data_IF_348918843032
#
_entry.id   IF_348918843032
#
_cell.length_a   1.000
_cell.length_b   1.000
_cell.length_c   1.000
_cell.angle_alpha   90.00
_cell.angle_beta   90.00
_cell.angle_gamma   90.00
#
_symmetry.space_group_name_H-M   'P 1'
#
loop_
_entity.id
_entity.type
_entity.pdbx_description
1 polymer ?
#
# COMPACT_ATOMS: atom_id res chain seq x y z
N UNK A 1 -16.76 -14.77 19.34
CA UNK A 1 -15.61 -15.38 19.90
C UNK A 1 -14.67 -14.87 18.69
N UNK A 2 -14.69 -15.01 17.28
CA UNK A 2 -13.97 -13.99 16.32
C UNK A 2 -13.77 -12.60 16.91
N UNK A 3 -14.47 -11.92 17.04
CA UNK A 3 -14.45 -10.39 17.04
C UNK A 3 -13.29 -10.11 18.11
N UNK A 4 -13.10 -10.87 19.51
CA UNK A 4 -12.22 -11.10 20.79
C UNK A 4 -10.90 -11.29 19.91
N UNK A 5 -10.51 -12.39 18.86
CA UNK A 5 -9.46 -12.70 18.34
C UNK A 5 -9.20 -11.47 17.57
N UNK A 6 -9.89 -11.16 16.66
CA UNK A 6 -9.76 -9.69 16.23
C UNK A 6 -9.25 -8.47 17.27
N UNK A 7 -9.80 -8.13 18.25
CA UNK A 7 -9.84 -7.03 19.22
C UNK A 7 -8.10 -7.36 19.46
N UNK A 8 -8.13 -9.08 20.40
CA UNK A 8 -6.50 -8.79 20.18
C UNK A 8 -5.53 -8.82 19.49
N UNK A 9 -5.74 -9.41 18.38
CA UNK A 9 -5.10 -9.50 17.05
C UNK A 9 -4.48 -8.01 16.75
N UNK A 10 -5.48 -7.03 16.80
CA UNK A 10 -5.30 -5.08 16.67
C UNK A 10 -4.28 -4.92 17.85
N UNK A 11 -3.90 -5.34 18.95
CA UNK A 11 -3.83 -4.78 20.00
C UNK A 11 -2.28 -5.47 20.06
N UNK A 12 -1.65 -6.45 19.78
CA UNK A 12 -0.68 -6.51 19.65
C UNK A 12 0.15 -6.94 17.89
N UNK A 13 -0.66 -6.63 16.80
CA UNK A 13 0.11 -7.38 15.52
C UNK A 13 -0.91 -6.29 14.74
N UNK A 14 -1.28 -5.65 14.61
CA UNK A 14 -2.12 -5.02 13.50
C UNK A 14 -2.96 -4.06 13.54
N UNK A 15 -2.23 -2.93 14.76
CA UNK A 15 -2.59 -1.74 14.95
C UNK A 15 -1.49 -1.10 13.65
N UNK A 16 -2.00 0.54 13.02
CA UNK A 16 -1.31 0.93 12.26
C UNK A 16 0.07 1.28 12.89
N UNK A 17 0.84 1.15 11.69
CA UNK A 17 2.70 1.75 11.85
C UNK A 17 2.95 3.84 12.08
N UNK A 18 2.15 4.21 11.51
CA UNK A 18 1.45 5.43 12.27
C UNK A 18 0.58 5.66 13.16
N UNK A 19 0.61 6.98 13.56
CA UNK A 19 1.78 8.34 13.49
C UNK A 19 2.94 7.34 13.99
N UNK A 20 4.50 7.60 13.91
CA UNK A 20 5.59 6.96 14.39
C UNK A 20 5.36 7.23 16.28
N UNK A 21 6.17 5.90 16.70
CA UNK A 21 6.11 6.07 18.18
C UNK A 21 4.19 6.53 19.09
N UNK A 22 3.25 6.30 18.20
CA UNK A 22 2.19 6.02 18.43
C UNK A 22 1.25 5.41 18.96
N UNK A 23 2.09 4.48 20.04
CA UNK A 23 1.53 3.01 20.46
C UNK A 23 0.96 3.37 21.55
N UNK A 24 1.06 4.78 22.37
CA UNK A 24 0.27 4.81 23.42
C UNK A 24 -1.69 5.35 22.87
N UNK A 25 -1.35 6.59 21.64
CA UNK A 25 -2.49 6.52 21.13
C UNK A 25 -3.22 5.32 20.80
N UNK A 26 -2.54 4.75 19.97
CA UNK A 26 -3.87 3.43 19.54
C UNK A 26 -4.01 2.81 20.63
N UNK A 27 -3.41 2.41 21.77
CA UNK A 27 -3.96 1.66 23.07
C UNK A 27 -5.02 2.37 23.38
N UNK A 28 -4.93 4.21 23.53
CA UNK A 28 -6.29 4.95 24.52
C UNK A 28 -7.15 4.54 23.13
N UNK A 29 -7.39 4.65 21.90
CA UNK A 29 -8.15 5.12 20.83
C UNK A 29 -8.96 3.25 20.91
N UNK A 30 -8.14 2.08 21.43
CA UNK A 30 -8.69 0.98 21.50
C UNK A 30 -9.44 0.67 22.72
N UNK A 31 -9.14 1.74 23.46
CA UNK A 31 -9.56 1.41 24.88
C UNK A 31 -10.89 2.29 25.03
N UNK A 32 -11.12 3.21 24.00
CA UNK A 32 -12.38 4.08 23.90
C UNK A 32 -13.52 3.43 22.71
N UNK A 33 -13.15 2.45 22.09
CA UNK A 33 -13.82 2.01 21.19
C UNK A 33 -15.10 1.70 20.85
N UNK A 34 -14.85 0.92 22.46
CA UNK A 34 -16.83 0.69 23.02
C UNK A 34 -17.66 1.74 22.81
N UNK A 35 -17.26 2.56 22.83
CA UNK A 35 -18.49 3.90 23.17
C UNK A 35 -18.80 4.55 21.65
N UNK A 36 -18.01 4.05 20.39
CA UNK A 36 -17.83 4.53 19.57
C UNK A 36 -18.17 3.14 17.97
N UNK A 37 -19.44 2.88 17.87
CA UNK A 37 -19.38 1.84 16.86
C UNK A 37 -18.62 1.71 15.64
N UNK A 38 -18.63 3.04 14.91
CA UNK A 38 -17.78 3.35 13.93
C UNK A 38 -16.02 2.65 14.07
N UNK A 39 -16.00 3.28 15.19
CA UNK A 39 -14.03 2.83 15.89
C UNK A 39 -14.05 1.67 15.64
N UNK A 40 -15.42 0.87 16.31
CA UNK A 40 -14.38 -0.56 16.69
C UNK A 40 -15.04 -1.25 15.93
N UNK A 41 -15.80 -1.48 15.04
CA UNK A 41 -15.76 -1.76 13.68
C UNK A 41 -14.84 -1.77 12.67
N UNK A 42 -13.72 -0.44 12.75
CA UNK A 42 -13.09 -0.48 11.65
C UNK A 42 -11.51 -1.06 12.35
N UNK A 43 -11.67 -1.04 13.72
CA UNK A 43 -10.30 -1.87 14.27
C UNK A 43 -10.52 -3.59 14.11
N UNK A 44 -11.86 -3.68 14.45
CA UNK A 44 -12.24 -5.42 13.80
C UNK A 44 -12.08 -5.50 12.34
N UNK A 45 -12.59 -4.96 11.37
CA UNK A 45 -12.10 -4.87 10.02
C UNK A 45 -10.35 -5.13 9.61
N UNK A 46 -10.18 -3.84 10.45
CA UNK A 46 -8.79 -4.03 9.40
C UNK A 46 -7.73 -5.18 10.46
N UNK A 47 -7.94 -5.54 11.51
CA UNK A 47 -7.30 -6.66 12.44
C UNK A 47 -7.51 -7.86 11.85
N UNK A 48 -9.05 -8.09 11.21
CA UNK A 48 -9.39 -9.13 10.45
C UNK A 48 -8.62 -9.76 8.79
N UNK A 49 -8.71 -8.50 8.37
CA UNK A 49 -7.70 -7.91 7.27
C UNK A 49 -6.56 -8.40 7.58
N UNK A 50 -6.07 -7.76 8.56
CA UNK A 50 -4.63 -7.85 8.42
C UNK A 50 -4.02 -9.61 8.78
N UNK A 51 -4.89 -10.20 9.50
CA UNK A 51 -4.75 -11.50 10.53
C UNK A 51 -5.08 -12.78 8.75
N UNK A 52 -6.02 -12.28 8.00
CA UNK A 52 -6.16 -12.96 6.84
C UNK A 52 -4.86 -12.92 5.77
N UNK A 53 -4.13 -12.19 6.20
CA UNK A 53 -2.93 -11.77 5.13
C UNK A 53 -1.18 -12.68 5.79
N UNK A 54 -1.88 -12.26 7.24
CA UNK A 54 -0.38 -12.95 8.26
C UNK A 54 -0.86 -14.19 8.39
N UNK A 55 -2.22 -14.95 7.96
CA UNK A 55 -2.52 -16.26 8.44
C UNK A 55 -2.67 -17.52 7.89
N UNK A 56 -3.06 -18.85 7.81
CA UNK A 56 -3.64 -19.58 7.25
C UNK A 56 -5.79 -19.70 6.91
N UNK A 57 -5.83 -18.68 8.19
CA UNK A 57 -7.06 -18.78 7.96
C UNK A 57 -7.65 -17.31 7.15
N UNK A 58 -8.81 -17.38 6.28
CA UNK A 58 -9.24 -16.32 5.21
C UNK A 58 -10.69 -15.60 6.24
N UNK A 59 -10.33 -14.53 6.37
CA UNK A 59 -11.34 -13.90 7.11
C UNK A 59 -12.01 -12.40 6.24
N UNK A 60 -11.73 -12.34 4.83
CA UNK A 60 -12.20 -11.18 4.27
C UNK A 60 -13.64 -10.81 4.15
N UNK A 61 -14.71 -12.27 4.74
CA UNK A 61 -16.20 -11.96 4.49
C UNK A 61 -16.20 -10.95 6.26
N UNK A 62 -15.49 -11.52 7.20
CA UNK A 62 -16.11 -10.84 8.45
C UNK A 62 -15.04 -9.47 8.14
N UNK A 63 -13.83 -9.38 7.71
CA UNK A 63 -13.11 -7.81 7.39
C UNK A 63 -14.36 -7.13 6.80
N UNK A 64 -14.87 -7.33 5.79
CA UNK A 64 -15.58 -6.55 4.36
C UNK A 64 -16.93 -5.95 5.36
N UNK A 65 -17.53 -6.79 6.22
CA UNK A 65 -18.94 -6.82 6.71
C UNK A 65 -18.70 -5.73 8.11
N UNK A 66 -17.20 -5.79 9.19
CA UNK A 66 -17.07 -4.81 9.89
C UNK A 66 -16.48 -3.41 9.17
N UNK A 67 -16.28 -4.03 8.03
CA UNK A 67 -15.51 -2.30 7.27
C UNK A 67 -17.18 -1.73 6.58
N UNK A 68 -17.85 -2.65 6.03
CA UNK A 68 -19.32 -1.77 5.26
C UNK A 68 -19.87 -1.04 6.75
N UNK A 69 -20.09 -2.07 7.94
CA UNK A 69 -20.46 -1.42 9.14
C UNK A 69 -19.57 0.17 9.95
N UNK A 70 -18.69 0.07 9.68
CA UNK A 70 -17.87 0.90 9.91
C UNK A 70 -18.21 2.08 9.67
N UNK A 71 -18.46 2.11 7.95
CA UNK A 71 -18.63 3.23 6.80
C UNK A 71 -20.10 3.94 7.27
N UNK A 72 -20.76 2.88 7.09
CA UNK A 72 -22.45 3.48 7.56
C UNK A 72 -22.52 3.95 8.50
N UNK A 73 -21.92 3.55 10.11
CA UNK A 73 -22.04 4.32 11.63
C UNK A 73 -21.19 5.48 11.57
N UNK A 74 -19.72 5.35 10.32
CA UNK A 74 -19.27 6.87 10.26
C UNK A 74 -19.92 7.48 9.35
N UNK A 75 -20.72 7.61 8.62
CA UNK A 75 -21.66 8.51 7.67
C UNK A 75 -22.46 9.12 8.44
N UNK A 76 -23.59 8.09 9.25
CA UNK A 76 -24.11 8.30 10.15
C UNK A 76 -23.70 9.95 11.23
N UNK A 77 -22.48 9.47 11.79
CA UNK A 77 -21.95 10.35 12.58
C UNK A 77 -21.46 11.44 12.01
N UNK A 78 -20.63 11.58 10.67
CA UNK A 78 -20.60 12.88 9.66
C UNK A 78 -21.87 13.49 9.70
N UNK A 79 -23.41 12.75 9.51
CA UNK A 79 -24.59 13.86 9.50
C UNK A 79 -24.75 15.48 10.72
N UNK A 80 -24.13 15.08 11.39
CA UNK A 80 -23.56 15.86 12.66
C UNK A 80 -22.66 16.37 13.13
N UNK A 81 -22.01 17.54 13.81
CA UNK A 81 -21.30 18.06 14.33
C UNK A 81 -20.41 16.97 15.28
N UNK A 82 -19.17 16.68 15.49
CA UNK A 82 -19.05 15.72 17.00
C UNK A 82 -19.55 16.19 18.09
N UNK A 83 -19.89 15.59 18.90
CA UNK A 83 -20.55 16.00 20.56
C UNK A 83 -19.33 16.28 21.64
N UNK A 84 -18.06 15.94 21.12
CA UNK A 84 -17.02 15.89 21.95
C UNK A 84 -15.60 15.58 21.00
N UNK A 85 -14.93 16.02 21.96
CA UNK A 85 -13.59 15.95 21.57
C UNK A 85 -12.69 14.35 21.14
N UNK A 86 -13.14 13.39 22.13
CA UNK A 86 -13.15 12.12 22.13
C UNK A 86 -13.84 11.60 20.59
N UNK A 87 -15.34 11.79 20.11
CA UNK A 87 -15.53 11.58 18.99
C UNK A 87 -15.11 12.34 18.06
N UNK A 88 -14.68 13.30 18.00
CA UNK A 88 -13.87 13.95 16.68
C UNK A 88 -12.63 12.99 16.54
N UNK A 89 -11.93 12.76 17.50
CA UNK A 89 -10.38 11.77 17.68
C UNK A 89 -10.88 10.81 16.58
N UNK A 90 -11.91 10.21 17.51
CA UNK A 90 -12.72 9.03 17.05
C UNK A 90 -13.03 8.57 15.57
N UNK A 91 -13.82 9.32 14.99
CA UNK A 91 -14.19 9.92 13.82
C UNK A 91 -12.87 9.94 13.00
N UNK A 92 -12.01 10.48 12.97
CA UNK A 92 -10.92 10.78 12.34
C UNK A 92 -10.06 9.53 12.27
N UNK A 93 -10.08 9.19 13.48
CA UNK A 93 -8.94 7.42 13.38
C UNK A 93 -9.74 6.34 12.74
N UNK A 94 -11.22 6.99 12.58
CA UNK A 94 -11.77 5.63 11.79
C UNK A 94 -11.34 5.65 10.87
N UNK A 95 -11.56 7.33 9.86
CA UNK A 95 -11.41 7.18 8.74
C UNK A 95 -9.34 6.72 8.25
N UNK A 96 -8.98 6.94 8.94
CA UNK A 96 -7.41 6.66 9.06
C UNK A 96 -7.30 4.67 9.03
N UNK A 97 -8.08 4.23 9.91
CA UNK A 97 -8.13 2.78 9.87
C UNK A 97 -8.95 2.35 8.64
N UNK A 98 -9.96 3.32 7.71
CA UNK A 98 -9.98 2.69 6.58
C UNK A 98 -9.00 2.64 5.56
N UNK A 99 -8.24 3.85 5.71
CA UNK A 99 -7.06 4.18 4.63
C UNK A 99 -6.40 2.68 4.69
N UNK A 100 -6.16 2.09 6.28
CA UNK A 100 -5.00 1.29 6.30
C UNK A 100 -5.49 -0.03 5.32
N UNK A 101 -7.10 -0.33 5.96
CA UNK A 101 -7.58 -1.52 5.42
C UNK A 101 -7.43 -1.22 3.68
N UNK A 102 -7.72 -0.30 3.21
CA UNK A 102 -7.58 -0.35 1.70
C UNK A 102 -6.19 -0.44 1.15
N UNK A 103 -5.29 -0.54 1.83
CA UNK A 103 -3.65 -0.65 1.78
C UNK A 103 -3.43 -1.98 1.46
N UNK A 104 -4.58 -3.08 1.95
CA UNK A 104 -4.72 -4.57 2.12
C UNK A 104 -5.75 -4.86 0.75
N UNK A 105 -6.51 -3.69 -0.40
CA UNK A 105 -6.86 -4.62 -1.35
C UNK A 105 -6.94 -4.34 -2.66
N UNK A 106 -6.45 -5.37 -2.96
CA UNK A 106 -5.84 -5.44 -4.50
C UNK A 106 -6.18 -4.55 -5.87
N UNK A 107 -7.52 -4.25 -5.70
CA UNK A 107 -8.23 -3.43 -6.64
C UNK A 107 -8.64 -2.27 -5.54
N UNK A 108 -8.15 -2.04 -4.67
CA UNK A 108 -8.39 -1.00 -3.67
C UNK A 108 -7.72 0.75 -3.92
N UNK A 109 -7.35 1.06 -4.81
CA UNK A 109 -6.13 1.61 -5.20
C UNK A 109 -7.21 3.09 -5.32
N UNK A 110 -8.24 3.27 -5.89
CA UNK A 110 -9.19 4.41 -6.15
C UNK A 110 -9.79 4.43 -4.57
N UNK A 111 -10.36 3.59 -4.00
CA UNK A 111 -10.76 3.20 -2.46
C UNK A 111 -9.83 3.64 -1.15
N UNK A 112 -8.54 3.87 -1.38
CA UNK A 112 -7.06 4.33 -0.26
C UNK A 112 -7.61 5.63 -1.07
N UNK A 113 -7.08 6.18 -2.33
CA UNK A 113 -7.27 7.26 -2.39
C UNK A 113 -8.43 8.45 -1.92
N UNK A 114 -9.54 7.85 -2.03
CA UNK A 114 -10.74 8.55 -1.81
C UNK A 114 -10.67 8.52 0.06
N UNK A 115 -10.62 7.13 0.73
CA UNK A 115 -10.55 7.40 2.04
C UNK A 115 -8.92 8.15 2.66
N UNK A 116 -8.29 8.27 2.02
CA UNK A 116 -6.88 9.19 2.01
C UNK A 116 -7.19 11.15 2.22
N UNK A 117 -8.28 11.34 1.23
CA UNK A 117 -8.81 12.25 0.97
C UNK A 117 -9.77 12.28 2.28
N UNK A 118 -10.46 11.43 2.32
CA UNK A 118 -11.74 11.32 4.10
C UNK A 118 -10.69 12.13 5.20
N UNK A 119 -9.56 11.72 5.40
CA UNK A 119 -8.89 11.99 6.83
C UNK A 119 -8.67 13.33 6.39
N UNK A 120 -9.10 14.07 5.33
CA UNK A 120 -8.57 15.63 5.58
C UNK A 120 -9.66 16.31 5.40
N UNK A 121 -10.58 15.74 4.94
CA UNK A 121 -11.95 16.42 5.03
C UNK A 121 -12.90 16.12 6.69
N UNK A 122 -12.19 15.03 7.02
CA UNK A 122 -12.79 14.99 8.52
C UNK A 122 -11.75 16.07 9.31
N UNK A 123 -10.60 16.18 9.32
CA UNK A 123 -9.68 16.93 10.25
C UNK A 123 -10.03 18.69 9.79
N UNK A 124 -10.52 18.55 8.68
CA UNK A 124 -11.08 20.28 8.40
C UNK A 124 -12.58 20.63 8.46
N UNK A 125 -13.07 19.81 9.30
CA UNK A 125 -14.65 20.30 9.99
C UNK A 125 -14.28 21.24 10.48
N UNK A 126 -15.59 22.77 10.37
CA UNK A 126 -15.26 23.96 10.90
C UNK A 126 -15.91 23.30 12.35
N UNK A 127 -15.22 24.21 13.33
CA UNK A 127 -15.92 24.03 15.07
C UNK A 127 -15.35 22.43 15.57
N UNK A 128 -14.55 21.71 14.73
CA UNK A 128 -14.25 20.46 15.34
C UNK A 128 -13.04 20.74 16.17
N UNK A 129 -13.53 20.30 18.16
CA UNK A 129 -12.46 20.64 19.19
C UNK A 129 -11.80 19.04 18.79
N UNK A 130 -10.36 19.07 18.79
CA UNK A 130 -9.77 17.82 19.13
C UNK A 130 -9.11 17.46 20.26
N UNK A 131 -8.41 16.23 20.55
CA UNK A 131 -8.18 16.55 22.05
C UNK A 131 -6.70 16.61 21.82
N UNK A 132 -6.18 16.94 23.12
CA UNK A 132 -4.45 17.66 23.16
C UNK A 132 -3.56 16.60 22.46
N UNK A 133 -3.95 15.30 22.43
CA UNK A 133 -2.93 14.41 21.80
C UNK A 133 -3.00 14.18 20.49
N UNK A 134 -3.81 14.30 19.84
CA UNK A 134 -4.43 14.67 18.19
C UNK A 134 -2.92 15.33 17.57
N UNK A 135 -2.44 15.90 18.65
CA UNK A 135 -1.32 17.24 18.41
C UNK A 135 0.21 16.72 17.39
N UNK A 136 0.38 15.41 17.46
CA UNK A 136 1.39 14.64 17.08
C UNK A 136 1.18 13.88 15.76
N UNK A 137 0.17 14.37 15.17
CA UNK A 137 -0.22 13.95 13.55
C UNK A 137 0.01 15.08 12.84
N UNK A 138 0.61 16.60 13.68
CA UNK A 138 1.53 17.57 12.81
C UNK A 138 2.81 17.32 12.16
N UNK A 139 3.40 17.66 10.98
CA UNK A 139 3.95 17.49 9.56
C UNK A 139 5.26 17.70 10.56
N UNK A 140 5.41 18.70 11.46
CA UNK A 140 6.80 18.75 12.37
C UNK A 140 7.49 17.73 13.17
N UNK A 141 6.36 17.07 13.57
CA UNK A 141 6.06 15.96 14.65
C UNK A 141 6.35 14.65 13.60
N UNK A 142 6.11 14.32 12.20
CA UNK A 142 6.47 13.11 11.79
C UNK A 142 7.97 13.65 11.25
N UNK A 143 8.11 14.52 10.74
CA UNK A 143 9.89 14.58 10.58
C UNK A 143 10.87 14.81 11.54
N UNK A 144 10.45 15.02 12.60
CA UNK A 144 11.16 14.71 13.92
C UNK A 144 11.21 13.35 14.82
N UNK A 145 10.22 12.50 14.47
CA UNK A 145 9.57 11.26 14.61
C UNK A 145 10.76 10.44 13.70
N UNK A 146 10.63 10.38 12.65
CA UNK A 146 11.15 9.73 11.48
C UNK A 146 13.02 10.36 11.84
N UNK A 147 13.55 11.68 12.16
CA UNK A 147 14.51 11.64 12.12
C UNK A 147 15.15 11.22 13.56
N UNK A 148 14.59 10.59 14.68
CA UNK A 148 14.44 10.60 15.79
C UNK A 148 14.83 8.39 15.86
N UNK A 149 13.96 8.05 14.37
CA UNK A 149 14.06 6.51 14.35
C UNK A 149 15.48 6.74 13.39
N UNK A 150 15.93 7.25 12.72
CA UNK A 150 16.97 7.59 11.59
C UNK A 150 18.40 7.83 12.25
N UNK A 151 18.22 8.49 13.37
CA UNK A 151 19.69 8.97 14.51
C UNK A 151 21.05 8.28 14.29
N UNK A 152 20.98 7.05 14.67
CA UNK A 152 22.21 5.95 15.02
C UNK A 152 22.51 5.39 13.09
N UNK A 153 21.93 5.84 12.14
CA UNK A 153 22.07 5.49 10.72
C UNK A 153 23.37 7.06 10.41
N UNK A 154 24.54 6.55 10.58
CA UNK A 154 25.70 7.69 10.31
C UNK A 154 25.29 8.21 8.93
N UNK A 155 24.89 9.97 9.20
CA UNK A 155 24.35 10.75 8.03
C UNK A 155 25.28 11.15 7.03
N UNK A 156 26.59 9.93 6.78
CA UNK A 156 27.36 9.50 5.37
C UNK A 156 27.07 8.57 4.72
N UNK A 157 26.75 7.79 5.42
CA UNK A 157 26.68 6.10 4.76
C UNK A 157 24.92 6.07 3.98
N UNK A 158 25.05 6.44 2.45
CA UNK A 158 25.02 5.88 1.27
C UNK A 158 23.22 6.77 0.91
N UNK A 159 22.95 6.76 0.00
CA UNK A 159 21.47 6.74 -1.22
C UNK A 159 20.54 5.61 -0.09
N UNK A 160 19.70 6.20 -0.23
CA UNK A 160 18.46 4.71 0.50
C UNK A 160 18.35 4.08 -0.42
N UNK A 161 18.58 4.18 -1.37
CA UNK A 161 18.20 3.73 -3.10
C UNK A 161 19.33 2.91 -3.87
N UNK A 162 19.28 2.67 -4.31
CA UNK A 162 20.71 2.22 -5.74
C UNK A 162 20.17 3.49 -6.54
N UNK A 163 21.57 3.97 -6.73
CA UNK A 163 22.20 5.16 -7.75
C UNK A 163 21.13 4.66 -9.14
N UNK A 164 20.83 3.56 -10.00
CA UNK A 164 20.22 3.42 -10.87
C UNK A 164 18.91 3.19 -10.43
N UNK A 165 18.34 2.79 -9.96
CA UNK A 165 16.91 2.93 -9.41
C UNK A 165 16.42 3.95 -9.52
N UNK A 166 16.85 5.23 -8.93
CA UNK A 166 17.55 6.44 -8.47
C UNK A 166 17.23 7.08 -10.35
N UNK A 167 18.09 6.77 -10.72
CA UNK A 167 18.40 7.41 -11.93
C UNK A 167 17.13 6.85 -13.13
N UNK A 168 16.66 5.55 -13.22
CA UNK A 168 15.92 4.95 -13.55
C UNK A 168 14.72 5.59 -13.63
N UNK A 169 14.05 5.86 -12.20
CA UNK A 169 13.12 6.89 -12.18
C UNK A 169 12.78 8.22 -13.14
N UNK A 170 14.39 8.90 -12.36
CA UNK A 170 14.24 10.26 -13.08
C UNK A 170 14.02 10.41 -14.23
N UNK A 171 14.65 9.25 -15.26
CA UNK A 171 14.42 9.20 -16.68
C UNK A 171 12.94 9.30 -17.12
N UNK A 172 12.42 7.84 -15.99
CA UNK A 172 10.86 7.72 -16.78
C UNK A 172 9.87 8.69 -16.15
N UNK A 173 10.22 10.16 -15.39
CA UNK A 173 9.60 11.07 -14.83
C UNK A 173 10.26 12.07 -15.91
N UNK A 174 11.49 12.21 -16.70
CA UNK A 174 11.22 13.04 -17.65
C UNK A 174 10.88 12.46 -18.72
N UNK A 175 10.67 11.46 -19.37
CA UNK A 175 9.56 10.53 -20.52
C UNK A 175 8.07 11.34 -20.48
N UNK A 176 7.65 11.11 -18.99
CA UNK A 176 6.55 11.07 -18.92
C UNK A 176 6.05 13.11 -19.10
N UNK A 177 6.89 13.79 -18.49
CA UNK A 177 6.70 15.27 -18.48
C UNK A 177 6.49 16.06 -19.95
N UNK A 178 6.29 15.88 -20.60
CA UNK A 178 5.59 16.60 -22.08
C UNK A 178 4.06 15.81 -21.88
N UNK A 179 3.95 14.69 -21.29
CA UNK A 179 1.89 14.59 -21.00
C UNK A 179 1.80 15.38 -20.15
N UNK A 180 2.20 15.30 -19.35
CA UNK A 180 2.10 16.48 -18.56
C UNK A 180 1.26 17.93 -18.36
N UNK A 181 0.05 18.12 -19.03
CA UNK A 181 -0.46 19.11 -19.45
C UNK A 181 -1.83 19.90 -19.28
N UNK A 182 -2.42 19.19 -17.69
CA UNK A 182 -2.89 19.73 -16.62
C UNK A 182 -2.06 20.87 -15.78
N UNK A 183 -3.17 21.48 -15.03
CA UNK A 183 -2.15 21.56 -13.27
C UNK A 183 -2.18 20.49 -12.44
N UNK A 184 -3.19 19.92 -12.25
CA UNK A 184 -2.86 18.51 -11.80
C UNK A 184 -1.72 17.83 -12.14
N UNK A 185 -1.52 17.45 -13.32
CA UNK A 185 -0.45 16.59 -13.66
C UNK A 185 0.70 17.43 -13.07
N UNK A 186 1.02 18.53 -13.57
CA UNK A 186 1.99 19.63 -13.47
C UNK A 186 2.77 19.11 -11.93
N UNK A 187 2.00 19.87 -10.82
CA UNK A 187 1.51 19.66 -9.63
C UNK A 187 1.94 18.07 -9.13
N UNK A 188 1.35 17.58 -9.69
CA UNK A 188 1.82 15.65 -9.13
C UNK A 188 2.71 15.18 -9.41
N UNK A 189 3.51 15.68 -10.67
CA UNK A 189 4.95 15.52 -11.76
C UNK A 189 5.80 15.84 -11.06
N UNK A 190 5.67 17.26 -10.20
CA UNK A 190 7.02 18.15 -9.47
C UNK A 190 6.99 17.18 -8.47
N UNK A 191 6.18 17.01 -7.71
CA UNK A 191 6.42 16.78 -6.19
C UNK A 191 6.47 14.96 -6.42
N UNK A 192 6.00 14.51 -7.35
CA UNK A 192 6.89 13.00 -7.21
C UNK A 192 8.50 13.01 -7.98
N UNK A 193 8.49 13.98 -8.49
CA UNK A 193 9.94 13.45 -8.67
C UNK A 193 11.11 14.29 -8.20
N UNK A 194 10.60 15.63 -7.32
CA UNK A 194 11.29 16.46 -6.09
C UNK A 194 11.73 15.27 -4.87
N UNK A 195 10.81 14.53 -4.40
CA UNK A 195 10.78 13.43 -3.92
C UNK A 195 11.85 12.20 -4.01
N UNK A 196 11.72 11.59 -5.23
CA UNK A 196 12.76 11.25 -5.66
C UNK A 196 13.82 11.72 -5.50
N UNK A 197 14.26 12.83 -6.12
CA UNK A 197 15.54 13.42 -6.24
C UNK A 197 16.07 13.78 -4.81
N UNK A 198 15.48 13.93 -3.55
CA UNK A 198 15.59 14.11 -2.57
C UNK A 198 16.36 12.52 -1.65
N UNK A 199 15.57 11.54 -2.28
CA UNK A 199 15.88 10.20 -1.28
C UNK A 199 17.39 9.56 -1.94
N UNK A 200 18.18 10.61 -2.56
CA UNK A 200 19.60 10.17 -2.65
C UNK A 200 20.10 10.90 -1.83
N UNK A 201 19.86 11.73 -1.46
CA UNK A 201 21.03 12.41 0.15
C UNK A 201 20.19 12.23 1.16
N UNK A 202 19.05 12.36 1.30
CA UNK A 202 18.35 11.91 2.96
C UNK A 202 17.14 10.97 3.25
N UNK A 203 17.16 10.45 3.58
CA UNK A 203 15.68 9.14 3.86
C UNK A 203 14.80 9.89 4.69
N UNK A 204 15.39 10.89 5.86
CA UNK A 204 14.57 11.45 6.82
C UNK A 204 13.66 12.61 5.20
N UNK A 205 14.48 12.87 4.10
CA UNK A 205 14.17 13.96 3.66
C UNK A 205 13.13 13.58 2.47
N UNK A 206 13.18 12.82 2.25
CA UNK A 206 12.28 11.64 0.86
C UNK A 206 10.88 11.50 1.37
N UNK A 207 10.96 10.88 3.10
CA UNK A 207 10.04 10.36 3.15
C UNK A 207 9.23 11.45 4.05
N UNK A 208 9.55 12.49 4.97
CA UNK A 208 8.73 14.12 4.84
C UNK A 208 8.31 14.73 3.91
N UNK A 209 8.84 14.76 2.55
CA UNK A 209 8.63 14.98 1.02
C UNK A 209 7.37 14.10 0.67
N UNK A 210 7.30 12.98 0.84
CA UNK A 210 6.35 11.74 0.62
C UNK A 210 5.42 12.22 1.39
N UNK A 211 5.27 12.52 2.84
CA UNK A 211 4.44 13.18 3.66
C UNK A 211 3.62 14.57 2.65
N UNK A 212 4.51 15.33 2.34
CA UNK A 212 3.73 16.68 1.46
C UNK A 212 2.97 15.66 0.38
N UNK A 213 3.17 14.13 -0.48
CA UNK A 213 2.45 14.24 -1.49
C UNK A 213 1.08 13.58 -1.24
N UNK A 214 1.01 13.10 0.33
CA UNK A 214 -0.24 12.39 0.74
C UNK A 214 -0.84 14.12 1.56
N UNK A 215 -0.42 15.31 1.35
CA UNK A 215 -0.96 16.64 2.11
C UNK A 215 -1.80 16.66 0.42
N UNK A 216 -0.87 17.01 -0.41
CA UNK A 216 -1.39 17.00 -1.95
C UNK A 216 -2.65 16.28 -2.43
N UNK A 217 -2.73 15.04 -2.10
CA UNK A 217 -3.97 13.98 -2.49
C UNK A 217 -5.31 14.41 -1.27
N UNK A 218 -4.76 14.25 -0.03
CA UNK A 218 -5.53 15.08 0.93
C UNK A 218 -6.43 16.05 1.28
N UNK A 219 -5.95 17.33 0.31
CA UNK A 219 -6.16 19.09 0.39
C UNK A 219 -6.60 18.96 -0.89
N UNK A 220 -7.00 18.03 -1.83
CA UNK A 220 -7.12 18.06 -3.37
C UNK A 220 -8.71 18.35 -3.26
N UNK A 221 -9.41 19.28 -4.26
CA UNK A 221 -10.67 19.98 -4.42
C UNK A 221 -11.43 18.39 -5.12
N UNK A 222 -12.46 18.68 -4.42
CA UNK A 222 -13.32 17.59 -5.24
C UNK A 222 -13.20 17.32 -6.88
N UNK A 223 -13.17 18.47 -7.47
CA UNK A 223 -13.18 18.20 -9.02
C UNK A 223 -11.81 17.75 -9.36
N UNK A 224 -10.83 18.50 -8.79
CA UNK A 224 -9.33 18.13 -8.76
C UNK A 224 -9.16 16.51 -8.56
N UNK A 225 -9.32 16.06 -7.50
CA UNK A 225 -9.84 14.68 -7.28
C UNK A 225 -10.03 14.32 -8.45
N UNK A 226 -11.41 14.19 -8.68
CA UNK A 226 -12.14 13.58 -9.61
C UNK A 226 -11.62 13.16 -10.80
N UNK A 227 -11.24 14.34 -11.42
CA UNK A 227 -10.31 14.30 -13.00
C UNK A 227 -8.90 13.53 -12.83
N UNK A 228 -8.43 14.03 -11.47
CA UNK A 228 -7.06 13.47 -11.50
C UNK A 228 -7.17 11.90 -11.27
N UNK A 229 -7.76 11.09 -10.56
CA UNK A 229 -8.41 10.08 -10.12
C UNK A 229 -8.97 8.89 -10.97
N UNK A 230 -9.06 9.78 -12.09
CA UNK A 230 -10.26 8.95 -13.15
C UNK A 230 -10.01 7.78 -13.99
N UNK A 231 -9.73 6.62 -14.08
CA UNK A 231 -9.24 5.91 -15.27
C UNK A 231 -8.86 6.16 -16.29
N UNK A 232 -9.94 6.97 -16.94
CA UNK A 232 -9.58 7.62 -18.02
C UNK A 232 -8.37 8.71 -18.12
N UNK A 233 -8.36 9.11 -17.04
CA UNK A 233 -7.05 10.33 -17.07
C UNK A 233 -5.46 9.23 -17.35
N UNK A 234 -5.10 8.57 -17.94
CA UNK A 234 -3.82 8.01 -18.24
C UNK A 234 -2.68 8.73 -18.12
N UNK A 235 -2.70 9.46 -17.89
CA UNK A 235 -1.56 10.67 -17.43
C UNK A 235 -1.28 10.49 -16.15
N UNK A 236 -2.70 10.82 -15.07
CA UNK A 236 -2.97 10.71 -13.62
C UNK A 236 -2.62 9.56 -13.29
N UNK A 237 -3.02 8.38 -13.98
CA UNK A 237 -3.18 6.98 -13.58
C UNK A 237 -1.44 6.87 -13.87
N UNK A 238 -0.69 7.16 -14.81
CA UNK A 238 0.92 7.41 -14.73
C UNK A 238 1.37 7.52 -14.00
N UNK A 239 1.30 8.70 -13.31
CA UNK A 239 1.50 9.43 -12.41
C UNK A 239 1.42 8.88 -10.12
N UNK A 240 0.15 8.22 -10.68
CA UNK A 240 -0.06 7.21 -9.40
C UNK A 240 0.90 6.32 -9.20
N UNK A 241 0.47 5.46 -10.46
CA UNK A 241 1.83 4.45 -10.60
C UNK A 241 3.22 4.82 -10.29
N UNK A 242 3.90 5.63 -10.25
CA UNK A 242 5.26 6.45 -10.22
C UNK A 242 4.77 6.49 -8.51
N UNK A 243 3.80 7.16 -8.05
CA UNK A 243 3.69 7.76 -6.69
C UNK A 243 3.95 6.25 -5.83
N UNK A 244 2.86 5.22 -6.30
CA UNK A 244 3.02 4.35 -5.39
C UNK A 244 4.27 2.87 -5.22
N UNK A 245 4.75 3.07 -6.53
CA UNK A 245 5.97 2.88 -6.32
C UNK A 245 6.54 3.45 -5.38
N UNK A 246 7.13 4.36 -5.54
CA UNK A 246 7.95 5.56 -4.70
C UNK A 246 7.70 5.38 -3.35
N UNK A 247 6.24 5.29 -2.53
CA UNK A 247 6.32 5.23 -1.69
C UNK A 247 6.75 3.84 -1.16
N UNK A 248 6.48 2.88 -1.15
CA UNK A 248 6.94 1.34 -1.22
C UNK A 248 8.31 1.59 -0.93
N UNK A 249 8.98 2.18 -1.62
CA UNK A 249 10.74 2.21 -2.11
C UNK A 249 11.28 2.98 -0.97
N UNK A 250 10.47 4.14 -0.30
CA UNK A 250 11.02 5.10 0.48
C UNK A 250 10.59 4.34 1.86
N UNK A 251 9.49 3.71 2.07
CA UNK A 251 8.85 3.88 3.60
C UNK A 251 9.46 2.26 3.74
N UNK A 252 9.76 1.45 2.87
CA UNK A 252 10.53 0.30 3.09
C UNK A 252 11.99 0.21 3.43
N UNK A 253 12.80 1.41 3.15
CA UNK A 253 13.87 2.29 3.47
C UNK A 253 14.06 2.91 4.35
N UNK A 254 13.40 4.17 4.71
CA UNK A 254 12.92 5.13 6.09
C UNK A 254 12.53 4.32 6.74
N UNK A 255 11.58 2.91 6.91
CA UNK A 255 10.95 2.67 8.02
C UNK A 255 11.20 1.32 8.59
N UNK A 256 12.29 0.61 7.93
CA UNK A 256 12.87 -0.11 8.34
C UNK A 256 13.19 -1.08 9.68
N UNK A 257 13.31 -0.04 10.46
CA UNK A 257 13.11 -0.05 12.24
C UNK A 257 11.81 0.15 12.76
N UNK A 258 10.62 -0.07 11.75
CA UNK A 258 9.65 0.01 12.66
C UNK A 258 8.72 -1.04 12.53
N UNK A 259 8.76 -1.65 13.86
CA UNK A 259 7.56 -3.15 14.04
C UNK A 259 5.66 -2.52 14.12
N UNK A 260 4.76 -3.33 13.03
CA UNK A 260 3.98 -2.58 12.69
C UNK A 260 4.33 -3.00 10.74
N UNK A 261 3.95 -4.09 10.05
CA UNK A 261 3.30 -4.07 9.02
C UNK A 261 2.26 -3.97 8.21
N UNK A 262 2.30 -3.43 7.08
CA UNK A 262 1.48 -3.14 6.42
C UNK A 262 1.74 -4.39 5.27
N UNK A 263 1.40 -5.67 5.64
CA UNK A 263 1.63 -7.01 5.16
C UNK A 263 0.80 -6.96 3.99
N UNK A 264 1.83 -7.72 2.64
CA UNK A 264 1.93 -7.58 1.61
C UNK A 264 1.71 -6.24 0.89
N UNK A 265 1.81 -5.26 1.36
CA UNK A 265 2.20 -3.73 0.95
C UNK A 265 2.61 -3.79 -0.86
N UNK A 266 3.85 -4.49 -0.91
CA UNK A 266 4.12 -4.52 -2.04
C UNK A 266 3.45 -5.14 -3.31
N UNK A 267 2.89 -6.66 -2.48
CA UNK A 267 2.10 -7.17 -3.33
C UNK A 267 0.67 -6.52 -3.72
N UNK A 268 0.03 -5.40 -3.52
CA UNK A 268 -0.91 -4.74 -3.50
C UNK A 268 -0.45 -3.52 -4.20
N UNK A 269 0.72 -2.93 -4.30
CA UNK A 269 1.60 -1.74 -5.01
C UNK A 269 1.50 -2.45 -6.23
N UNK A 270 1.93 -3.73 -6.48
CA UNK A 270 1.98 -4.32 -7.83
C UNK A 270 1.19 -5.07 -8.79
N UNK A 271 -0.30 -4.98 -7.58
CA UNK A 271 -1.55 -5.35 -8.10
C UNK A 271 -1.92 -4.19 -8.90
N UNK A 272 -1.58 -3.13 -7.99
CA UNK A 272 -2.23 -1.64 -8.46
C UNK A 272 -1.68 -1.44 -9.54
N UNK A 273 -0.39 -1.03 -9.44
CA UNK A 273 0.59 -0.89 -10.90
C UNK A 273 0.50 -1.35 -12.20
N UNK A 274 -0.14 -2.82 -11.92
CA UNK A 274 -0.63 -4.31 -13.14
C UNK A 274 -1.75 -3.63 -13.53
N UNK A 275 -2.93 -3.34 -13.00
CA UNK A 275 -4.06 -2.82 -13.10
C UNK A 275 -3.78 -1.62 -13.59
N UNK A 276 -3.21 -0.91 -13.63
CA UNK A 276 -2.85 0.31 -14.81
C UNK A 276 -2.56 0.21 -15.65
N UNK A 277 -1.46 -0.64 -16.00
CA UNK A 277 -0.87 -1.46 -16.93
C UNK A 277 -1.51 -1.97 -17.81
N UNK A 278 -2.50 -2.88 -17.70
CA UNK A 278 -3.53 -3.03 -18.07
C UNK A 278 -4.63 -2.84 -18.59
N UNK A 279 -4.81 -1.51 -18.49
CA UNK A 279 -5.77 -0.50 -18.44
C UNK A 279 -4.87 0.78 -19.86
N UNK A 280 -4.21 0.78 -19.74
CA UNK A 280 -3.39 1.86 -20.35
C UNK A 280 -3.45 1.42 -22.35
N UNK A 281 -4.10 2.47 -23.08
CA UNK A 281 -3.67 2.27 -24.41
C UNK A 281 -2.39 2.30 -25.09
N UNK A 282 -2.26 1.22 -25.96
CA UNK A 282 -0.85 1.29 -26.23
C UNK A 282 0.14 2.35 -26.83
N UNK A 283 -0.77 3.55 -27.28
CA UNK A 283 0.30 5.00 -27.48
C UNK A 283 0.90 5.23 -25.58
N UNK A 284 0.22 4.43 -24.63
CA UNK A 284 0.86 4.70 -23.06
C UNK A 284 2.10 3.95 -22.48
N UNK A 285 2.43 2.76 -23.97
CA UNK A 285 3.10 1.43 -23.37
C UNK A 285 4.56 1.92 -22.85
N UNK A 286 5.53 3.21 -23.35
CA UNK A 286 6.83 2.88 -23.21
C UNK A 286 6.72 3.48 -21.68
N UNK A 287 5.89 4.44 -21.38
CA UNK A 287 5.81 5.62 -19.68
C UNK A 287 5.74 4.67 -18.93
N UNK A 288 4.36 3.69 -19.03
CA UNK A 288 4.88 2.38 -17.79
C UNK A 288 5.67 1.30 -17.51
N UNK A 289 6.25 1.13 -18.78
CA UNK A 289 7.41 0.04 -18.59
C UNK A 289 8.55 0.39 -17.25
N UNK A 290 8.85 1.37 -17.22
CA UNK A 290 9.77 1.48 -15.77
C UNK A 290 8.98 0.62 -14.81
N UNK A 291 7.85 1.80 -14.27
CA UNK A 291 7.16 1.09 -13.26
C UNK A 291 6.93 -0.72 -13.29
N UNK A 292 6.86 -1.12 -14.18
CA UNK A 292 6.77 -2.78 -14.53
C UNK A 292 7.83 -3.29 -14.37
N UNK A 293 9.06 -2.51 -15.04
CA UNK A 293 9.99 -3.30 -14.28
C UNK A 293 10.03 -3.18 -12.85
N UNK A 294 10.08 -2.49 -12.61
CA UNK A 294 10.18 -2.57 -10.92
C UNK A 294 9.29 -3.50 -10.05
N UNK A 295 8.22 -3.29 -10.67
CA UNK A 295 7.35 -4.24 -9.76
C UNK A 295 7.55 -5.71 -10.54
N UNK A 296 8.31 -6.39 -11.36
CA UNK A 296 8.97 -7.41 -11.43
C UNK A 296 10.48 -7.22 -10.70
N UNK A 297 11.02 -6.66 -10.24
CA UNK A 297 11.93 -6.86 -9.19
C UNK A 297 11.48 -7.06 -8.03
N UNK A 298 10.65 -6.32 -7.32
CA UNK A 298 9.59 -6.32 -6.49
C UNK A 298 9.53 -7.57 -5.92
N UNK A 299 8.43 -8.27 -6.48
CA UNK A 299 7.58 -9.72 -6.96
C UNK A 299 9.06 -11.14 -6.88
N UNK A 300 9.68 -10.63 -7.68
CA UNK A 300 11.45 -11.86 -7.91
C UNK A 300 11.98 -11.63 -6.71
N UNK A 301 12.26 -10.87 -5.64
CA UNK A 301 13.47 -10.78 -4.52
C UNK A 301 13.13 -10.18 -3.62
N UNK A 302 13.09 -10.76 -2.02
CA UNK A 302 12.89 -10.26 -1.02
C UNK A 302 13.44 -9.17 -0.74
N UNK A 303 14.84 -9.00 -0.88
CA UNK A 303 15.53 -8.33 -0.74
C UNK A 303 15.91 -7.01 -2.08
N UNK A 304 14.88 -6.76 -2.89
CA UNK A 304 14.80 -6.14 -3.96
C UNK A 304 15.78 -4.51 -3.93
N UNK A 305 15.19 -4.13 -2.33
CA UNK A 305 15.96 -2.99 -1.60
C UNK A 305 17.23 -2.74 -1.07
N UNK A 306 17.60 -3.90 -0.91
CA UNK A 306 19.37 -3.70 -0.44
C UNK A 306 20.26 -3.46 -1.50
N UNK A 307 20.92 -2.38 -0.76
CA UNK A 307 22.07 -1.73 -2.32
C UNK A 307 23.03 -3.01 -2.03
N UNK A 308 22.49 -3.45 -3.63
CA UNK A 308 23.77 -4.64 -4.12
C UNK A 308 24.95 -3.95 -4.32
N UNK A 309 25.91 -4.21 -3.08
CA UNK A 309 27.09 -3.53 -2.77
C UNK A 309 28.06 -2.97 -1.68
N UNK A 310 27.23 -3.40 -0.35
CA UNK A 310 27.54 -3.47 1.03
C UNK A 310 27.36 -4.08 1.16
N UNK A 311 28.83 -5.56 1.83
CA UNK A 311 28.82 -6.35 2.62
C UNK A 311 28.07 -5.93 3.97
N UNK A 312 27.16 -6.76 4.19
CA UNK A 312 26.53 -6.44 5.65
C UNK A 312 27.74 -7.34 6.55
N UNK A 313 28.67 -6.89 7.21
CA UNK A 313 29.15 -7.33 8.08
C UNK A 313 28.66 -7.93 9.10
N UNK A 314 27.79 -8.49 9.45
CA UNK A 314 26.59 -9.86 9.55
C UNK A 314 27.91 -9.80 11.03
N UNK A 315 27.34 -9.09 12.39
CA UNK A 315 28.37 -9.37 13.20
C UNK A 315 28.09 -11.32 13.89
N UNK A 316 28.80 -11.89 14.28
CA UNK A 316 29.22 -13.18 14.62
C UNK A 316 27.92 -13.68 15.27
N UNK A 317 27.28 -13.05 15.88
CA UNK A 317 26.06 -13.54 17.19
C UNK A 317 25.17 -13.56 16.34
N UNK A 318 24.67 -13.17 14.85
CA UNK A 318 23.57 -13.18 14.39
C UNK A 318 23.90 -14.33 13.67
N UNK A 319 24.66 -14.96 13.32
CA UNK A 319 24.79 -16.46 13.03
C UNK A 319 24.01 -17.42 14.08
N UNK A 320 24.01 -17.49 15.23
CA UNK A 320 23.75 -18.04 16.25
C UNK A 320 22.03 -18.23 16.32
N UNK A 321 21.32 -16.75 16.05
CA UNK A 321 19.99 -16.67 15.80
C UNK A 321 19.60 -16.97 14.62
N UNK A 322 19.97 -17.24 13.49
CA UNK A 322 19.78 -18.18 12.45
C UNK A 322 19.50 -19.58 12.31
N UNK A 323 20.15 -20.51 13.51
CA UNK A 323 20.13 -21.55 14.23
C UNK A 323 19.08 -21.78 14.96
N UNK A 324 18.43 -21.34 15.66
CA UNK A 324 17.23 -21.33 16.08
C UNK A 324 16.14 -20.71 15.79
N UNK A 325 16.00 -20.35 14.34
CA UNK A 325 14.82 -20.55 13.70
C UNK A 325 14.70 -21.22 12.54
N UNK A 326 15.97 -22.39 12.62
CA UNK A 326 16.24 -23.47 11.62
C UNK A 326 14.98 -24.88 11.48
N UNK A 327 14.51 -25.07 11.70
CA UNK A 327 13.76 -25.85 11.74
C UNK A 327 12.54 -26.31 10.82
N UNK A 328 12.37 -25.73 9.89
CA UNK A 328 11.43 -26.00 8.57
C UNK A 328 11.68 -25.52 7.31
N UNK A 329 11.85 -26.74 6.48
CA UNK A 329 12.63 -26.33 5.38
C UNK A 329 12.16 -24.99 4.35
N UNK A 330 12.78 -24.49 3.38
CA UNK A 330 12.55 -23.62 2.09
C UNK A 330 12.24 -24.10 1.30
N UNK A 331 11.80 -24.86 1.49
CA UNK A 331 10.53 -25.84 0.04
C UNK A 331 9.44 -25.11 0.04
N UNK A 332 8.56 -24.86 1.37
CA UNK A 332 7.32 -24.65 1.14
C UNK A 332 6.68 -23.15 0.33
N UNK A 333 7.75 -22.25 0.04
CA UNK A 333 7.33 -20.57 -0.54
C UNK A 333 7.22 -20.83 -2.07
N UNK A 334 8.20 -21.91 -2.70
CA UNK A 334 7.97 -22.43 -4.55
C UNK A 334 6.48 -23.20 -4.16
N UNK A 335 6.12 -24.17 -3.47
CA UNK A 335 4.80 -25.06 -3.58
C UNK A 335 3.82 -24.25 -3.53
N UNK A 336 3.86 -23.06 -1.87
CA UNK A 336 3.03 -22.53 -2.13
C UNK A 336 2.97 -21.50 -3.49
N UNK A 337 3.83 -20.49 -3.76
CA UNK A 337 3.40 -19.88 -5.06
C UNK A 337 2.82 -20.44 -6.77
N UNK A 338 3.43 -21.82 -6.53
CA UNK A 338 3.04 -22.78 -7.73
C UNK A 338 1.06 -23.13 -6.98
N UNK A 339 1.15 -23.61 -6.03
CA UNK A 339 -0.36 -23.93 -5.31
C UNK A 339 -1.34 -22.38 -5.69
N UNK A 340 -0.81 -21.13 -5.37
CA UNK A 340 -2.00 -20.24 -5.03
C UNK A 340 -1.83 -19.67 -7.14
N UNK A 341 -0.58 -19.76 -7.92
CA UNK A 341 -0.59 -19.92 -9.29
C UNK A 341 -1.56 -21.02 -9.70
N UNK A 342 -1.93 -21.69 -9.40
CA UNK A 342 -3.03 -22.92 -9.80
C UNK A 342 -3.66 -22.93 -9.57
N UNK A 343 -4.04 -22.42 -8.38
CA UNK A 343 -5.94 -21.72 -7.80
C UNK A 343 -6.17 -20.48 -8.30
N UNK A 344 -5.81 -19.30 -8.40
CA UNK A 344 -6.23 -18.36 -9.48
C UNK A 344 -5.83 -18.67 -10.95
N UNK A 345 -5.21 -19.64 -11.40
CA UNK A 345 -5.77 -19.93 -13.06
C UNK A 345 -7.08 -20.84 -13.05
N UNK A 346 -6.93 -21.78 -11.81
CA UNK A 346 -8.53 -22.72 -11.72
C UNK A 346 -9.80 -21.82 -11.35
N UNK A 347 -9.41 -20.13 -10.65
CA UNK A 347 -10.68 -19.66 -10.34
C UNK A 347 -10.72 -18.55 -11.70
N UNK A 348 -10.04 -18.79 -13.19
CA UNK A 348 -10.24 -17.78 -14.11
C UNK A 348 -9.21 -16.26 -14.05
N UNK A 349 -8.93 -16.30 -12.77
CA UNK A 349 -8.25 -14.74 -12.37
C UNK A 349 -6.67 -14.68 -13.12
N UNK A 350 -6.49 -15.63 -14.01
CA UNK A 350 -4.89 -15.56 -14.62
C UNK A 350 -5.32 -16.45 -15.79
N UNK A 351 -5.10 -15.26 -17.24
CA UNK A 351 -5.66 -16.21 -18.58
C UNK A 351 -4.11 -16.19 -19.19
N UNK A 352 -3.87 -17.62 -19.30
CA UNK A 352 -2.16 -17.15 -20.03
C UNK A 352 -2.18 -17.52 -21.89
N UNK A 353 -1.99 -16.47 -22.14
CA UNK A 353 -2.55 -16.35 -23.89
C UNK A 353 -1.26 -15.48 -23.70
N UNK A 354 -0.52 -16.72 -25.07
CA UNK A 354 1.12 -16.26 -25.60
C UNK A 354 1.88 -17.19 -25.49
N UNK A 355 2.06 -17.99 -25.81
CA UNK A 355 3.30 -18.74 -26.16
C UNK A 355 2.49 -20.00 -27.73
N UNK A 356 2.93 -19.47 -28.52
CA UNK A 356 2.38 -20.58 -29.74
C UNK A 356 3.86 -20.79 -30.20
N UNK A 357 3.72 -22.59 -30.16
CA UNK A 357 5.07 -22.88 -30.57
C UNK A 357 4.25 -24.09 -31.51
N UNK A 358 4.81 -23.91 -32.76
CA UNK A 358 4.37 -24.89 -33.44
C UNK A 358 5.08 -26.24 -33.31
N UNK A 359 4.98 -27.27 -33.48
CA UNK A 359 5.83 -28.08 -34.09
C UNK A 359 4.39 -30.03 -33.89
N UNK A 360 4.83 -30.20 -35.41
CA UNK A 360 3.96 -31.50 -35.99
C UNK A 360 4.60 -32.82 -35.33
N UNK A 361 3.75 -33.55 -35.31
CA UNK A 361 4.01 -35.38 -35.63
C UNK A 361 2.67 -35.78 -35.71
N UNK A 362 1.93 -36.52 -36.82
CA UNK A 362 1.06 -37.62 -36.97
C UNK A 362 1.06 -38.52 -36.72
N UNK A 363 -0.06 -39.34 -35.79
CA UNK A 363 -0.35 -40.60 -36.57
C UNK A 363 -1.93 -40.70 -36.06
N UNK A 364 -2.65 -41.00 -37.36
CA UNK A 364 -3.92 -41.92 -37.25
C UNK A 364 -4.81 -42.66 -36.01
N UNK A 365 -5.93 -42.49 -36.27
CA UNK A 365 -7.09 -42.46 -37.14
C UNK A 365 -8.49 -43.35 -36.39
N UNK A 366 -9.26 -42.81 -36.26
CA UNK A 366 -10.52 -43.24 -36.19
C UNK A 366 -11.99 -42.36 -36.65
N UNK A 367 -12.61 -42.30 -37.86
CA UNK A 367 -14.18 -42.00 -38.04
C UNK A 367 -14.88 -42.66 -37.30
N UNK A 368 -16.23 -42.34 -37.07
CA UNK A 368 -16.84 -42.73 -36.54
C UNK A 368 -18.43 -41.68 -36.41
N UNK A 369 -19.24 -41.28 -38.04
CA UNK A 369 -19.80 -40.13 -37.84
C UNK A 369 -21.15 -39.82 -36.72
N UNK A 370 -21.68 -38.60 -36.76
CA UNK A 370 -23.30 -38.66 -37.15
C UNK A 370 -24.03 -37.65 -36.13
N UNK A 371 -24.27 -36.89 -36.23
CA UNK A 371 -25.75 -36.18 -36.35
C UNK A 371 -26.14 -34.94 -35.36
N UNK A 372 -26.70 -34.30 -36.05
CA UNK A 372 -27.56 -33.13 -35.56
C UNK A 372 -28.35 -33.14 -34.37
N UNK A 373 -29.07 -32.61 -33.51
CA UNK A 373 -29.56 -30.89 -34.01
C UNK A 373 -29.90 -30.58 -32.80
N UNK A 374 -30.45 -29.30 -33.00
CA UNK A 374 -31.68 -28.09 -32.36
C UNK A 374 -32.39 -28.20 -31.17
N UNK A 375 -32.14 -27.78 -30.16
CA UNK A 375 -32.71 -26.71 -29.81
C UNK A 375 -32.07 -25.76 -28.31
#
# INVERSE_FOLDING_TARGET
MEDFRFFQHFLFHAYPPLPLEGEMMWRDMVAMSHSFDFLIHSILGAAASHLSLTSSDNYASQALAHRVTSIQALNSALSRPAASAAEADARFVTMFMLVYQSSYIPDGMYEFLSMLRGCYLVADIKGTVWSPRFHDFKPRSHGDAVASLNSGDNHGAHSLLDRSLVDGFLGSMILLAPLCTTPAELKYHSAIQDTMARSIVSAVDAIVQLGGIYVLFGSASASEFHIFADPSNHVGQLLLAHFFLIECVIEASALRHINGSTPHRKDVTAAWVTAIAQSLPAAYEEYIRWPMDVVSMMLADEEWLLPKGTELVIPKDWKRLRLLCGSTGNTGLRQQWKLLSEKAKRRGLITQKGSRTDNVAVTQAETVDCVDEVL
#
